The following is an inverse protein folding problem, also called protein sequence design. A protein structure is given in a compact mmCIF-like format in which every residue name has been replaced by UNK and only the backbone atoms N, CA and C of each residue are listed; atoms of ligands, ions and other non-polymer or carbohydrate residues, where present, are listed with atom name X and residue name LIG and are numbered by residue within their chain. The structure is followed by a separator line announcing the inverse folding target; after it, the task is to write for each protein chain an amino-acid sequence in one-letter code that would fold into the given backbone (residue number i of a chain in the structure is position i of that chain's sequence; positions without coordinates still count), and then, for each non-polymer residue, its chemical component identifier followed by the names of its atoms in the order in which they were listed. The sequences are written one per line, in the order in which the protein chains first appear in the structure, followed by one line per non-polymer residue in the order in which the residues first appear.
data_IF_969881969661
#
_entry.id   IF_969881969661
#
_cell.length_a   1.000
_cell.length_b   1.000
_cell.length_c   1.000
_cell.angle_alpha   90.00
_cell.angle_beta   90.00
_cell.angle_gamma   90.00
#
_symmetry.space_group_name_H-M   'P 1'
#
loop_
_entity.id
_entity.type
_entity.pdbx_description
1 polymer ?
#
# COMPACT_ATOMS: atom_id res chain seq x y z
N UNK A 1 7.66 7.00 8.11
CA UNK A 1 8.43 7.55 7.14
C UNK A 1 8.34 8.04 6.05
N UNK A 2 9.03 8.79 5.73
CA UNK A 2 8.80 10.05 5.00
C UNK A 2 8.35 10.06 3.16
N UNK A 3 8.00 10.12 2.86
CA UNK A 3 6.99 9.52 1.70
C UNK A 3 8.09 9.70 0.55
N UNK A 4 8.73 9.39 -0.53
CA UNK A 4 9.76 9.97 -1.23
C UNK A 4 11.09 9.91 -0.85
N UNK A 5 11.30 9.97 0.30
CA UNK A 5 12.34 9.42 1.24
C UNK A 5 12.91 10.94 1.58
N UNK A 6 13.49 11.18 2.64
CA UNK A 6 14.16 12.25 3.67
C UNK A 6 15.51 13.06 3.18
N UNK A 7 16.25 12.38 2.74
CA UNK A 7 17.66 12.49 2.21
C UNK A 7 17.90 12.32 0.94
N UNK A 8 19.04 13.14 -0.05
CA UNK A 8 19.27 13.27 -0.97
C UNK A 8 18.14 13.75 -2.49
N UNK A 9 17.78 13.42 -3.15
CA UNK A 9 16.96 14.30 -4.66
C UNK A 9 16.80 12.94 -4.98
N UNK A 10 14.88 12.45 -4.74
CA UNK A 10 13.96 11.61 -4.92
C UNK A 10 13.72 11.88 -6.41
N UNK A 11 13.02 10.38 -7.45
CA UNK A 11 12.80 10.49 -8.16
C UNK A 11 11.51 10.45 -8.44
N UNK A 12 10.86 10.68 -9.94
CA UNK A 12 9.37 10.07 -9.91
C UNK A 12 8.97 8.50 -9.57
N UNK A 13 9.84 8.09 -10.03
CA UNK A 13 9.69 6.78 -10.14
C UNK A 13 9.65 6.49 -8.48
N UNK A 14 10.92 6.50 -7.62
CA UNK A 14 10.75 6.35 -6.07
C UNK A 14 9.87 7.06 -5.81
N UNK A 15 8.86 8.22 -5.65
CA UNK A 15 7.87 9.21 -5.14
C UNK A 15 7.28 8.11 -5.30
N UNK A 16 6.46 7.91 -6.51
CA UNK A 16 5.40 7.04 -7.12
C UNK A 16 5.63 5.28 -6.38
N UNK A 17 6.39 4.91 -6.48
CA UNK A 17 6.31 3.74 -5.34
C UNK A 17 6.16 3.92 -4.22
N UNK A 18 7.01 4.91 -3.55
CA UNK A 18 6.82 5.39 -2.23
C UNK A 18 5.08 5.31 -1.89
N UNK A 19 5.10 6.20 -2.89
CA UNK A 19 3.47 6.49 -2.70
C UNK A 19 2.36 5.29 -2.60
N UNK A 20 2.30 3.69 -3.33
CA UNK A 20 1.66 3.08 -3.46
C UNK A 20 1.87 2.67 -2.31
N UNK A 21 3.25 2.90 -1.10
CA UNK A 21 2.69 1.90 0.32
C UNK A 21 2.39 3.19 1.02
N UNK A 22 2.38 4.28 1.21
CA UNK A 22 2.01 5.24 2.31
C UNK A 22 1.20 5.69 2.11
N UNK A 23 -0.06 5.32 0.94
CA UNK A 23 -1.33 5.16 1.04
C UNK A 23 -1.72 4.03 2.32
N UNK A 24 -0.98 3.77 2.49
CA UNK A 24 -1.44 2.33 3.58
C UNK A 24 -1.21 2.71 4.96
N UNK A 25 0.10 3.37 5.25
CA UNK A 25 -0.08 4.08 6.36
C UNK A 25 -0.65 5.01 6.97
N UNK A 26 -0.87 4.74 8.59
CA UNK A 26 -1.49 5.99 9.19
C UNK A 26 -1.15 7.11 9.03
N UNK A 27 -0.21 7.63 8.86
CA UNK A 27 0.45 8.76 8.43
C UNK A 27 0.90 8.57 7.35
N UNK A 28 0.62 9.67 6.22
CA UNK A 28 1.03 10.04 4.73
C UNK A 28 1.96 11.08 4.76
N UNK A 29 3.35 11.29 4.76
CA UNK A 29 3.78 12.55 4.97
C UNK A 29 4.52 12.88 4.38
N UNK A 30 5.17 13.05 2.81
CA UNK A 30 5.76 13.80 1.99
C UNK A 30 6.81 15.07 2.57
N UNK A 31 8.13 14.44 3.16
CA UNK A 31 8.99 15.57 3.72
C UNK A 31 10.13 15.03 3.17
N UNK A 32 11.09 16.42 2.92
CA UNK A 32 12.55 16.32 2.60
C UNK A 32 13.53 16.61 3.71
N UNK A 33 14.71 16.96 3.26
CA UNK A 33 15.67 17.66 3.96
C UNK A 33 15.86 19.13 3.59
N UNK A 34 16.16 20.07 3.88
CA UNK A 34 16.41 21.75 2.92
C UNK A 34 17.62 21.61 2.63
N UNK A 35 17.82 21.55 1.35
CA UNK A 35 18.54 21.70 0.14
C UNK A 35 19.00 20.74 -0.65
N UNK A 36 17.46 19.46 -0.55
CA UNK A 36 17.45 18.94 -1.59
C UNK A 36 16.35 18.90 -2.71
N UNK A 37 16.36 18.31 -3.80
CA UNK A 37 14.98 18.37 -4.68
C UNK A 37 13.86 18.64 -4.40
N UNK A 38 13.00 19.51 -4.49
CA UNK A 38 11.56 19.20 -4.64
C UNK A 38 10.77 18.35 -4.78
N UNK A 39 10.34 17.42 -3.77
CA UNK A 39 9.23 16.39 -4.54
C UNK A 39 7.80 16.35 -3.75
N UNK A 40 7.63 17.54 -4.03
CA UNK A 40 5.83 17.19 -3.64
C UNK A 40 5.02 16.45 -5.05
N UNK A 41 4.05 15.87 -4.49
CA UNK A 41 3.24 15.14 -5.25
C UNK A 41 3.19 15.20 -7.25
N UNK A 42 3.60 16.69 -7.12
CA UNK A 42 3.43 17.52 -8.93
C UNK A 42 5.19 18.24 -9.21
N UNK A 43 5.78 18.19 -8.16
CA UNK A 43 7.08 18.47 -8.68
C UNK A 43 7.76 17.30 -10.13
N UNK A 44 7.67 16.67 -10.48
CA UNK A 44 7.96 15.30 -11.28
C UNK A 44 7.44 15.50 -13.02
N UNK A 45 6.56 16.11 -13.39
CA UNK A 45 5.97 16.83 -14.00
C UNK A 45 4.10 15.78 -14.05
N UNK A 46 3.89 15.75 -15.45
CA UNK A 46 2.14 15.67 -15.78
C UNK A 46 2.26 14.34 -15.33
N UNK A 47 2.80 13.22 -15.52
CA UNK A 47 2.56 12.18 -15.57
C UNK A 47 2.75 10.98 -14.08
N UNK A 48 3.39 11.70 -13.31
CA UNK A 48 3.61 11.75 -11.99
C UNK A 48 2.54 12.32 -11.03
N UNK A 49 2.34 13.20 -10.59
CA UNK A 49 1.52 14.62 -10.73
C UNK A 49 -0.10 13.58 -11.19
N UNK A 50 -0.26 12.57 -12.15
CA UNK A 50 -1.22 11.38 -12.64
C UNK A 50 -1.38 10.67 -11.41
N UNK A 51 -0.67 10.09 -11.61
CA UNK A 51 -0.46 8.80 -10.29
C UNK A 51 -0.45 8.80 -9.34
N UNK A 52 0.55 10.43 -8.67
CA UNK A 52 -0.09 10.44 -7.47
C UNK A 52 -1.08 11.21 -7.16
N UNK A 53 -2.04 11.82 -7.65
CA UNK A 53 -3.84 12.49 -7.73
C UNK A 53 -4.64 10.77 -7.55
N UNK A 54 -3.95 10.02 -8.28
CA UNK A 54 -5.21 8.72 -8.28
C UNK A 54 -4.80 7.73 -6.76
N UNK A 55 -3.36 7.45 -6.65
CA UNK A 55 -2.99 7.01 -5.63
C UNK A 55 -3.77 7.61 -3.95
N UNK A 56 -3.32 8.78 -4.11
CA UNK A 56 -4.02 9.93 -2.52
C UNK A 56 -6.00 9.73 -2.92
N UNK A 57 -5.88 9.79 -3.80
CA UNK A 57 -7.88 9.58 -3.91
C UNK A 57 -8.10 7.78 -3.76
N UNK A 58 -7.56 6.86 -3.82
CA UNK A 58 -7.49 5.35 -3.20
C UNK A 58 -7.05 6.17 -2.00
N UNK A 59 -6.28 6.20 -1.28
CA UNK A 59 -6.42 6.66 0.05
C UNK A 59 -7.55 7.18 0.69
N UNK A 60 -8.33 8.29 0.36
CA UNK A 60 -8.97 8.24 0.47
C UNK A 60 -10.69 7.82 0.79
N UNK A 61 -10.57 6.52 -0.22
CA UNK A 61 -11.28 5.38 -0.24
C UNK A 61 -11.05 4.55 1.13
N UNK A 62 -9.51 4.14 1.37
CA UNK A 62 -9.22 3.38 2.45
C UNK A 62 -9.19 4.20 3.86
N UNK A 63 -9.64 5.29 4.08
CA UNK A 63 -8.92 5.93 5.08
C UNK A 63 -10.18 5.42 6.59
N UNK A 64 -11.72 5.10 5.79
CA UNK A 64 -12.73 4.18 7.03
C UNK A 64 -12.14 3.03 7.52
N UNK A 65 -11.17 2.21 6.80
CA UNK A 65 -10.84 1.18 6.99
C UNK A 65 -9.55 1.20 7.60
N UNK A 66 -8.44 2.32 7.54
CA UNK A 66 -7.37 2.57 8.43
C UNK A 66 -7.73 2.98 9.42
N UNK A 67 -8.62 3.55 10.27
CA UNK A 67 -9.25 4.45 11.13
C UNK A 67 -9.86 3.66 12.22
N UNK A 68 -10.48 2.43 11.50
CA UNK A 68 -10.93 1.10 12.24
C UNK A 68 -9.57 0.96 12.50
N UNK A 69 -9.06 0.25 11.69
CA UNK A 69 -7.58 -0.63 12.44
C UNK A 69 -7.01 0.22 13.45
N UNK A 70 -6.73 1.63 13.47
CA UNK A 70 -6.11 1.89 14.23
C UNK A 70 -6.84 2.40 15.56
N UNK A 71 -8.11 2.21 15.91
CA UNK A 71 -9.21 2.43 16.76
C UNK A 71 -8.84 1.27 17.35
N UNK A 72 -8.99 -0.30 16.21
CA UNK A 72 -8.85 -1.34 17.28
C UNK A 72 -7.48 -1.68 18.38
N UNK A 73 -6.35 -1.20 17.90
CA UNK A 73 -5.30 -1.17 18.25
C UNK A 73 -5.41 -0.18 19.56
N UNK A 74 -5.80 1.09 19.49
CA UNK A 74 -5.73 1.76 20.07
C UNK A 74 -6.72 1.64 21.39
N UNK A 75 -7.64 0.81 21.25
CA UNK A 75 -8.63 0.37 22.31
C UNK A 75 -8.02 -1.29 22.70
N UNK A 76 -7.67 -2.16 21.80
CA UNK A 76 -7.11 -3.34 22.16
C UNK A 76 -5.50 -3.89 22.54
N UNK A 77 -4.94 -2.59 22.11
CA UNK A 77 -3.39 -2.97 21.42
C UNK A 77 -3.11 -3.63 20.45
N UNK A 78 -2.00 -4.27 20.34
CA UNK A 78 -1.20 -5.05 19.72
C UNK A 78 -0.83 -4.15 18.06
N UNK A 79 -0.51 -4.26 17.04
CA UNK A 79 0.25 -4.11 16.09
C UNK A 79 -1.22 -3.84 14.79
N UNK A 80 -1.02 -2.57 13.88
CA UNK A 80 -1.31 -2.02 12.98
C UNK A 80 -0.79 -2.94 11.65
N UNK A 81 0.51 -2.81 11.87
CA UNK A 81 0.97 -4.21 10.58
C UNK A 81 1.86 -4.77 11.09
N UNK A 82 1.88 -5.99 11.19
CA UNK A 82 2.22 -7.36 11.83
C UNK A 82 2.81 -8.44 10.65
N UNK A 83 4.11 -8.38 10.84
CA UNK A 83 5.39 -9.47 10.04
C UNK A 83 4.24 -10.98 9.82
N UNK A 84 4.56 -11.39 8.53
CA UNK A 84 3.75 -13.09 9.14
C UNK A 84 3.91 -13.80 9.57
N UNK A 85 5.85 -13.79 9.93
CA UNK A 85 5.96 -14.47 11.03
C UNK A 85 5.35 -14.40 12.31
N UNK A 86 5.10 -13.44 12.66
CA UNK A 86 3.73 -13.13 14.30
C UNK A 86 2.55 -14.44 13.86
N UNK A 87 2.16 -14.77 12.81
CA UNK A 87 0.81 -15.47 12.45
C UNK A 87 1.43 -16.95 12.10
N UNK A 88 2.38 -16.92 11.10
CA UNK A 88 2.47 -17.76 10.03
C UNK A 88 3.77 -18.73 10.46
N UNK A 89 4.07 -19.80 10.81
CA UNK A 89 5.38 -20.51 11.30
C UNK A 89 6.08 -21.12 10.81
N UNK A 90 5.68 -21.03 8.97
CA UNK A 90 6.52 -21.45 7.85
C UNK A 90 7.77 -20.76 7.66
N UNK A 91 8.88 -21.76 7.24
CA UNK A 91 10.03 -20.51 6.89
C UNK A 91 9.71 -19.44 5.75
N UNK A 92 9.19 -20.25 4.79
CA UNK A 92 8.63 -18.95 3.76
C UNK A 92 7.90 -17.59 4.60
N UNK A 93 7.61 -17.63 5.54
CA UNK A 93 6.45 -17.13 6.41
C UNK A 93 7.61 -16.00 7.24
N UNK A 94 9.07 -16.80 7.69
CA UNK A 94 9.89 -15.81 8.62
C UNK A 94 11.00 -15.07 7.59
N UNK A 95 10.93 -15.74 6.56
CA UNK A 95 12.05 -15.43 5.61
C UNK A 95 11.19 -13.89 4.60
N UNK A 96 10.16 -13.76 4.68
CA UNK A 96 9.27 -12.62 3.92
C UNK A 96 9.35 -11.54 5.16
N UNK A 97 10.30 -10.88 4.58
CA UNK A 97 11.03 -9.07 5.14
C UNK A 97 10.16 -8.14 4.50
N UNK A 98 9.49 -8.71 3.69
CA UNK A 98 8.80 -7.57 2.35
C UNK A 98 7.47 -7.49 2.17
N UNK A 99 7.07 -8.45 3.29
CA UNK A 99 5.16 -8.34 2.87
C UNK A 99 5.04 -8.17 4.71
N UNK A 100 3.93 -7.60 4.89
CA UNK A 100 3.03 -7.17 5.80
C UNK A 100 1.48 -7.26 5.60
N UNK A 101 1.23 -7.54 6.81
CA UNK A 101 -0.34 -7.64 7.38
C UNK A 101 -0.67 -6.44 7.71
N UNK A 102 -1.99 -5.60 7.28
CA UNK A 102 -2.38 -4.76 7.40
C UNK A 102 -3.82 -4.81 8.46
N UNK A 103 -3.75 -4.67 9.20
CA UNK A 103 -5.16 -5.65 10.43
C UNK A 103 -5.20 -6.82 10.99
N UNK A 104 -6.03 -7.53 10.23
CA UNK A 104 -6.46 -8.67 10.43
C UNK A 104 -6.73 -8.98 8.56
N UNK A 105 -7.37 -8.17 8.01
CA UNK A 105 -8.20 -8.40 6.90
C UNK A 105 -7.21 -7.88 5.58
N UNK A 106 -6.06 -7.40 5.69
CA UNK A 106 -5.25 -7.24 4.72
C UNK A 106 -3.94 -7.98 4.66
N UNK A 107 -3.22 -8.02 3.53
CA UNK A 107 -2.13 -8.51 3.10
C UNK A 107 -0.95 -6.88 1.89
N UNK A 108 0.13 -6.82 2.18
CA UNK A 108 0.27 -5.74 1.36
C UNK A 108 1.74 -5.96 1.17
N UNK A 109 2.41 -6.06 -0.18
CA UNK A 109 3.64 -6.51 -0.53
C UNK A 109 4.18 -5.14 -1.84
N UNK A 110 4.74 -3.89 -1.09
CA UNK A 110 4.61 -3.41 -1.93
C UNK A 110 5.78 -3.57 -3.10
N UNK A 111 6.24 -3.06 -4.09
CA UNK A 111 7.04 -3.24 -5.20
C UNK A 111 8.64 -2.12 -4.87
N UNK A 112 9.48 -2.30 -4.38
CA UNK A 112 10.30 -1.30 -3.77
C UNK A 112 11.79 -1.76 -4.41
N UNK A 113 12.12 -2.39 -5.89
CA UNK A 113 13.02 -2.28 -6.31
C UNK A 113 13.14 -1.36 -7.34
N UNK A 114 13.87 -0.86 -8.03
CA UNK A 114 14.34 0.06 -9.01
C UNK A 114 13.89 -0.14 -10.47
N UNK A 115 13.25 0.10 -11.20
CA UNK A 115 12.49 -0.51 -12.68
C UNK A 115 11.49 -1.70 -12.40
N UNK A 116 11.49 -1.96 -11.20
CA UNK A 116 10.53 -2.98 -11.12
C UNK A 116 9.02 -2.96 -10.98
N UNK A 117 8.67 -3.73 -12.68
CA UNK A 117 7.59 -3.93 -12.96
C UNK A 117 6.39 -4.81 -12.08
N UNK A 118 7.07 -5.60 -11.14
CA UNK A 118 6.35 -6.75 -10.05
C UNK A 118 7.40 -7.63 -9.26
N UNK A 119 6.73 -8.45 -8.47
CA UNK A 119 7.73 -9.29 -7.73
C UNK A 119 7.18 -10.48 -7.51
N UNK A 120 7.87 -11.63 -6.57
CA UNK A 120 7.31 -12.40 -6.13
C UNK A 120 6.89 -12.49 -4.99
N UNK A 121 5.78 -12.62 -4.76
CA UNK A 121 4.77 -12.42 -3.11
C UNK A 121 4.65 -14.22 -2.31
N UNK A 122 4.76 -14.27 -1.20
CA UNK A 122 4.63 -15.32 -1.07
C UNK A 122 2.88 -15.24 -0.17
N UNK A 123 2.09 -16.35 -0.67
CA UNK A 123 0.53 -16.00 0.16
C UNK A 123 0.83 -17.49 1.31
N UNK A 124 0.63 -17.05 2.75
CA UNK A 124 0.78 -18.37 4.09
C UNK A 124 -0.72 -18.83 3.37
N UNK A 125 -1.75 -18.40 2.77
CA UNK A 125 -3.16 -18.93 2.88
C UNK A 125 -3.76 -18.75 2.05
N UNK A 126 -4.74 -19.48 1.09
CA UNK A 126 -5.58 -18.62 0.03
C UNK A 126 -6.10 -17.26 0.53
N UNK A 127 -5.72 -16.06 -0.78
CA UNK A 127 -6.18 -15.15 -0.30
C UNK A 127 -6.60 -14.20 -1.71
N UNK A 128 -7.73 -13.63 -1.77
CA UNK A 128 -7.84 -12.78 -3.04
C UNK A 128 -7.09 -11.33 -3.17
N UNK A 129 -5.93 -11.31 -4.67
CA UNK A 129 -5.58 -10.39 -5.05
C UNK A 129 -6.65 -9.19 -5.10
N UNK A 130 -6.18 -8.13 -5.09
CA UNK A 130 -7.58 -6.93 -5.02
C UNK A 130 -6.55 -5.84 -5.85
N UNK A 131 -7.26 -5.71 -7.09
CA UNK A 131 -7.04 -4.60 -7.96
C UNK A 131 -7.96 -3.53 -7.73
N UNK A 132 -7.67 -2.53 -6.82
CA UNK A 132 -8.16 -1.93 -5.94
C UNK A 132 -8.21 -0.12 -7.23
N UNK A 133 -9.27 -0.21 -8.17
CA UNK A 133 -9.96 0.20 -9.29
C UNK A 133 -10.99 1.25 -8.46
N UNK A 134 -11.86 2.05 -9.55
CA UNK A 134 -13.27 2.28 -9.00
C UNK A 134 -14.48 1.15 -8.98
N UNK A 135 -14.21 0.28 -9.53
CA UNK A 135 -14.80 -1.36 -9.00
C UNK A 135 -13.40 -1.94 -8.76
N UNK A 136 -13.20 -2.10 -7.65
CA UNK A 136 -12.35 -3.58 -7.48
C UNK A 136 -12.60 -4.43 -7.98
N UNK A 137 -11.64 -5.11 -8.43
CA UNK A 137 -11.65 -6.71 -9.02
C UNK A 137 -10.67 -7.95 -7.84
N UNK A 138 -11.18 -8.71 -8.13
CA UNK A 138 -10.92 -10.12 -6.87
C UNK A 138 -10.44 -10.96 -7.81
N UNK A 139 -9.09 -11.48 -7.57
CA UNK A 139 -8.71 -12.66 -7.98
C UNK A 139 -8.04 -13.55 -7.29
N UNK A 140 -9.23 -14.98 -6.52
CA UNK A 140 -8.69 -15.43 -5.56
C UNK A 140 -7.14 -16.88 -6.72
N UNK A 141 -6.29 -16.70 -5.23
CA UNK A 141 -5.03 -17.11 -5.30
C UNK A 141 -4.77 -18.38 -4.55
N UNK A 142 -4.67 -19.09 -4.41
CA UNK A 142 -3.68 -20.48 -3.27
C UNK A 142 -2.33 -20.26 -2.74
N UNK A 143 -2.45 -20.61 -1.71
CA UNK A 143 -1.49 -20.80 -0.75
C UNK A 143 -0.25 -21.14 -1.45
N UNK A 144 0.96 -20.18 -1.67
CA UNK A 144 2.36 -20.37 -2.17
C UNK A 144 2.98 -18.57 -2.61
N UNK A 145 3.88 -19.44 -3.92
CA UNK A 145 4.23 -18.24 -4.35
C UNK A 145 3.88 -17.59 -5.61
N UNK A 146 3.95 -16.16 -5.89
CA UNK A 146 2.79 -15.96 -6.98
C UNK A 146 3.71 -14.48 -7.47
N UNK A 147 4.16 -14.66 -8.85
CA UNK A 147 3.84 -13.53 -9.73
C UNK A 147 3.30 -12.49 -9.28
N UNK A 148 2.98 -10.88 -8.82
CA UNK A 148 2.58 -10.08 -9.08
C UNK A 148 3.14 -9.15 -9.74
N UNK A 149 2.39 -8.35 -10.82
CA UNK A 149 2.49 -6.90 -11.56
C UNK A 149 1.53 -5.85 -11.31
N UNK A 150 2.30 -4.72 -11.13
CA UNK A 150 1.02 -3.80 -10.98
C UNK A 150 2.15 -2.57 -11.48
N UNK A 151 1.37 -1.45 -12.52
CA UNK A 151 1.79 -0.13 -12.54
C UNK A 151 2.28 0.71 -11.68
N UNK A 152 2.69 1.98 -11.78
CA UNK A 152 2.65 2.66 -11.05
C UNK A 152 1.28 3.47 -10.56
N UNK A 153 0.47 3.60 -11.23
CA UNK A 153 -0.83 3.82 -10.58
C UNK A 153 -2.08 2.90 -10.34
N UNK A 154 -1.27 1.80 -10.39
CA UNK A 154 -1.81 0.49 -9.52
C UNK A 154 -2.37 0.45 -8.30
N UNK A 155 -2.97 0.40 -7.66
CA UNK A 155 -3.12 -0.14 -6.43
C UNK A 155 -3.57 -1.67 -6.01
N UNK A 156 -2.48 -2.55 -5.52
CA UNK A 156 -2.87 -4.08 -5.01
C UNK A 156 -2.43 -4.09 -3.69
N UNK A 157 -3.38 -4.61 -3.12
CA UNK A 157 -2.94 -5.87 -2.23
C UNK A 157 -4.02 -7.28 -2.08
N UNK A 158 -3.48 -7.84 -1.00
CA UNK A 158 -4.36 -9.19 -0.57
C UNK A 158 -5.24 -9.43 0.46
N UNK A 159 -6.62 -9.63 0.07
CA UNK A 159 -7.72 -9.72 1.74
C UNK A 159 -7.69 -10.84 1.77
N UNK A 160 -7.10 -11.48 2.89
CA UNK A 160 -7.05 -12.91 3.49
C UNK A 160 -8.47 -13.21 3.61
N UNK A 161 -8.23 -14.74 3.30
CA UNK A 161 -9.89 -15.58 3.74
C UNK A 161 -10.73 -15.41 4.54
N UNK A 162 -12.07 -15.48 4.06
CA UNK A 162 -13.18 -15.25 5.39
C UNK A 162 -12.72 -14.03 5.79
N UNK A 163 -12.26 -13.05 5.16
CA UNK A 163 -12.44 -11.37 5.74
C UNK A 163 -13.20 -10.65 4.75
N UNK A 164 -13.61 -9.11 5.34
CA UNK A 164 -14.25 -8.40 5.06
C UNK A 164 -13.54 -7.16 5.22
N UNK A 165 -12.89 -6.06 3.74
CA UNK A 165 -12.74 -4.94 4.23
C UNK A 165 -13.91 -3.89 3.69
N UNK A 166 -13.91 -2.82 4.87
CA UNK A 166 -14.79 -2.08 4.30
C UNK A 166 -13.70 -0.58 3.83
N UNK A 167 -14.76 -0.03 2.69
CA UNK A 167 -13.85 1.32 2.35
C UNK A 167 -15.46 2.22 1.92
N UNK A 168 -14.44 3.40 1.51
CA UNK A 168 -15.31 4.56 1.16
C UNK A 168 -15.33 4.96 -0.27
N UNK A 169 -16.01 5.90 -0.77
CA UNK A 169 -16.06 6.80 -1.68
C UNK A 169 -15.22 7.53 -1.81
N UNK A 170 -14.47 8.23 -3.19
CA UNK A 170 -13.70 9.17 -3.30
C UNK A 170 -15.20 10.56 -3.40
N UNK A 171 -15.07 11.04 -2.46
CA UNK A 171 -16.28 12.51 -2.79
C UNK A 171 -16.06 13.21 -3.81
N UNK A 172 -16.55 13.30 -5.17
CA UNK A 172 -16.80 14.52 -6.09
C UNK A 172 -17.01 15.81 -4.99
N UNK A 173 -16.30 16.59 -4.76
CA UNK A 173 -16.67 17.84 -4.54
C UNK A 173 -17.88 18.01 -5.64
N UNK A 174 -19.39 18.25 -5.07
CA UNK A 174 -20.19 19.21 -5.55
C UNK A 174 -19.78 20.76 -6.14
N UNK A 175 -19.36 20.92 -7.52
CA UNK A 175 -19.03 22.22 -7.90
C UNK A 175 -20.53 22.90 -7.28
N UNK A 176 -20.39 24.10 -6.04
CA UNK A 176 -21.60 24.82 -5.76
C UNK A 176 -21.51 25.85 -6.74
#
# INVERSE_FOLDING_TARGET
ADTGGFGGNSSGELLSRWMQLSVFTPVLRNHAALGTRNQEPYAFGEEVTRINRKLLGDRYRLIPYLYSELLKRYHHGGLMFTPLAFEFFGQEAQDAEDQLLLGEELMIAPIYKPNGKGRYVYLPENMALVDFKDQPELTVLNSGVHYVSYDFDELKFFLRRNKLMVYGEARKKKKK
#
